data_IF_289420082996
#
_entry.id   IF_289420082996
#
_cell.length_a   1.000
_cell.length_b   1.000
_cell.length_c   1.000
_cell.angle_alpha   90.00
_cell.angle_beta   90.00
_cell.angle_gamma   90.00
#
_symmetry.space_group_name_H-M   'P 1'
#
loop_
_entity.id
_entity.type
_entity.pdbx_description
1 polymer ?
#
# COMPACT_ATOMS: atom_id res chain seq x y z
N UNK A 1 -13.47 -4.78 -11.01
CA UNK A 1 -13.24 -3.43 -12.02
C UNK A 1 -12.47 -2.06 -11.81
N UNK A 2 -11.64 -2.40 -12.55
CA UNK A 2 -10.36 -1.28 -12.62
C UNK A 2 -10.49 -0.49 -13.38
N UNK A 3 -9.65 0.51 -13.70
CA UNK A 3 -9.75 2.04 -14.22
C UNK A 3 -9.23 1.28 -15.37
N UNK A 4 -8.43 0.56 -15.36
CA UNK A 4 -7.52 -0.27 -16.91
C UNK A 4 -8.46 -1.08 -17.47
N UNK A 5 -8.84 -1.65 -16.73
CA UNK A 5 -10.34 -2.86 -17.75
C UNK A 5 -11.23 -1.80 -18.57
N UNK A 6 -11.82 -0.09 -17.68
CA UNK A 6 -12.40 0.31 -18.32
C UNK A 6 -11.76 0.84 -19.46
N UNK A 7 -10.44 1.18 -19.49
CA UNK A 7 -9.44 1.93 -20.43
C UNK A 7 -9.41 0.96 -21.42
N UNK A 8 -9.00 -0.31 -21.61
CA UNK A 8 -9.71 -1.46 -22.60
C UNK A 8 -10.60 -1.86 -23.24
N UNK A 9 -11.81 -1.39 -22.40
CA UNK A 9 -13.24 -1.14 -23.63
C UNK A 9 -13.15 0.00 -24.15
N UNK A 10 -12.93 1.28 -23.76
CA UNK A 10 -13.15 2.64 -24.56
C UNK A 10 -12.02 2.43 -25.28
N UNK A 11 -10.88 1.66 -25.75
CA UNK A 11 -10.18 1.42 -26.39
C UNK A 11 -10.97 0.50 -27.67
N UNK A 12 -11.26 -0.92 -27.23
CA UNK A 12 -12.35 -1.30 -28.10
C UNK A 12 -13.14 -0.80 -28.62
N UNK A 13 -14.21 -0.23 -28.14
CA UNK A 13 -15.26 0.81 -28.56
C UNK A 13 -14.78 1.78 -29.81
N UNK A 14 -13.90 2.22 -29.25
CA UNK A 14 -12.74 3.60 -30.27
C UNK A 14 -13.05 2.93 -31.52
N UNK A 15 -11.29 1.72 -31.68
CA UNK A 15 -12.01 0.87 -33.01
C UNK A 15 -12.88 0.35 -33.43
N UNK A 16 -14.23 0.35 -32.88
CA UNK A 16 -15.47 0.08 -33.38
C UNK A 16 -16.35 1.10 -34.55
N UNK A 17 -15.59 2.65 -33.71
CA UNK A 17 -16.21 3.52 -33.72
C UNK A 17 -17.99 3.86 -33.53
N UNK A 18 -17.85 3.20 -32.07
CA UNK A 18 -18.88 3.24 -31.35
C UNK A 18 -19.11 4.66 -30.28
N UNK A 19 -20.02 4.91 -30.12
CA UNK A 19 -20.27 6.22 -29.18
C UNK A 19 -21.75 6.51 -28.71
N UNK A 20 -21.82 4.56 -28.26
CA UNK A 20 -23.31 4.41 -27.55
C UNK A 20 -23.92 4.50 -26.21
N UNK A 21 -24.66 4.31 -25.90
CA UNK A 21 -24.94 3.76 -24.76
C UNK A 21 -24.09 3.21 -23.93
N UNK A 22 -23.57 2.28 -24.38
CA UNK A 22 -22.52 1.05 -23.45
C UNK A 22 -21.14 2.02 -23.26
N UNK A 23 -21.26 3.16 -23.85
CA UNK A 23 -19.47 3.63 -24.62
C UNK A 23 -19.67 4.53 -22.90
N UNK A 24 -21.33 5.61 -22.63
CA UNK A 24 -21.58 6.15 -21.95
C UNK A 24 -21.38 5.41 -20.42
N UNK A 25 -21.89 4.35 -20.59
CA UNK A 25 -21.73 4.02 -19.08
C UNK A 25 -20.49 3.46 -18.34
N UNK A 26 -19.58 3.15 -19.79
CA UNK A 26 -17.60 3.05 -18.98
C UNK A 26 -17.24 4.35 -18.70
N UNK A 27 -17.79 5.42 -19.00
CA UNK A 27 -17.31 6.84 -18.62
C UNK A 27 -18.31 7.15 -17.30
N UNK A 28 -19.45 6.69 -17.09
CA UNK A 28 -19.76 6.84 -16.04
C UNK A 28 -18.98 6.14 -14.43
N UNK A 29 -18.92 4.72 -15.09
CA UNK A 29 -18.29 4.19 -13.89
C UNK A 29 -16.61 4.65 -13.42
N UNK A 30 -15.90 5.25 -15.16
CA UNK A 30 -15.02 5.75 -14.82
C UNK A 30 -14.91 6.63 -14.03
N UNK A 31 -15.95 7.75 -13.91
CA UNK A 31 -16.36 9.03 -13.22
C UNK A 31 -16.25 8.68 -11.69
N UNK A 32 -17.94 7.46 -11.86
CA UNK A 32 -17.87 7.01 -10.31
C UNK A 32 -16.66 6.70 -9.65
N UNK A 33 -15.84 5.64 -10.05
CA UNK A 33 -14.72 5.24 -9.65
C UNK A 33 -13.57 6.58 -9.35
N UNK A 34 -13.18 7.52 -9.80
CA UNK A 34 -12.45 8.54 -10.00
C UNK A 34 -12.32 9.29 -8.64
N UNK A 35 -13.78 9.76 -8.48
CA UNK A 35 -14.09 10.42 -7.53
C UNK A 35 -14.50 9.37 -6.47
N UNK A 36 -14.81 8.67 -6.12
CA UNK A 36 -14.73 7.70 -4.99
C UNK A 36 -13.16 7.49 -4.56
N UNK A 37 -12.03 7.78 -4.90
CA UNK A 37 -10.60 7.83 -4.62
C UNK A 37 -9.79 9.29 -4.32
N UNK A 38 -11.12 10.33 -4.57
CA UNK A 38 -11.04 11.65 -4.24
C UNK A 38 -10.08 12.20 -5.59
N UNK A 39 -10.07 11.72 -6.30
CA UNK A 39 -9.18 12.31 -7.68
C UNK A 39 -10.55 12.94 -8.53
N UNK A 40 -10.99 14.33 -8.27
CA UNK A 40 -12.15 14.99 -8.65
C UNK A 40 -11.60 15.82 -10.06
N UNK A 41 -9.85 15.53 -10.64
CA UNK A 41 -9.37 15.66 -11.66
C UNK A 41 -10.34 15.57 -12.75
N UNK A 42 -9.54 14.13 -12.76
CA UNK A 42 -9.81 13.30 -13.62
C UNK A 42 -12.03 12.95 -13.50
N UNK A 43 -12.29 12.42 -12.21
CA UNK A 43 -13.70 12.38 -12.31
C UNK A 43 -14.42 13.45 -12.72
N UNK A 44 -14.21 14.71 -12.90
CA UNK A 44 -14.67 15.73 -13.74
C UNK A 44 -14.39 15.40 -15.30
N UNK A 45 -13.44 15.01 -15.67
CA UNK A 45 -13.24 14.62 -17.38
C UNK A 45 -14.22 13.43 -17.90
N UNK A 46 -14.17 12.31 -16.98
CA UNK A 46 -14.86 11.46 -17.15
C UNK A 46 -16.57 11.69 -17.51
N UNK A 47 -17.23 12.75 -16.28
CA UNK A 47 -18.50 13.47 -16.07
C UNK A 47 -19.02 13.53 -17.60
N UNK A 48 -17.99 14.70 -18.24
CA UNK A 48 -18.22 15.52 -18.89
C UNK A 48 -18.22 14.91 -20.35
N UNK A 49 -17.36 13.32 -20.42
CA UNK A 49 -17.48 12.67 -21.63
C UNK A 49 -18.86 11.73 -21.76
N UNK A 50 -19.13 11.43 -20.28
CA UNK A 50 -20.32 11.12 -19.98
C UNK A 50 -21.64 11.62 -20.56
N UNK A 51 -21.56 12.82 -19.89
CA UNK A 51 -22.72 14.19 -20.34
C UNK A 51 -22.49 14.33 -21.84
N UNK A 52 -21.57 14.40 -23.06
CA UNK A 52 -21.34 14.40 -23.91
C UNK A 52 -22.26 13.21 -24.60
N UNK A 53 -22.32 12.10 -24.32
CA UNK A 53 -22.36 11.12 -25.50
C UNK A 53 -24.34 11.04 -25.01
N UNK A 54 -24.52 11.50 -23.31
CA UNK A 54 -25.61 11.41 -23.18
C UNK A 54 -26.50 11.98 -24.17
N UNK A 55 -25.91 13.20 -24.35
CA UNK A 55 -26.75 14.72 -24.87
C UNK A 55 -26.86 14.07 -26.33
N UNK A 56 -25.71 13.14 -27.15
CA UNK A 56 -26.23 13.21 -28.71
C UNK A 56 -27.23 11.96 -28.51
N UNK A 57 -27.31 11.30 -27.62
CA UNK A 57 -27.78 9.65 -27.70
C UNK A 57 -29.30 10.32 -27.29
N UNK A 58 -29.44 10.44 -25.94
CA UNK A 58 -30.69 10.59 -25.39
C UNK A 58 -31.23 12.54 -25.27
N UNK A 59 -30.46 13.11 -25.92
CA UNK A 59 -30.97 14.50 -25.77
C UNK A 59 -30.42 15.19 -24.35
N UNK A 60 -30.19 16.91 -24.62
CA UNK A 60 -29.63 17.72 -23.63
C UNK A 60 -30.51 17.49 -22.06
N UNK A 61 -32.05 17.74 -22.33
CA UNK A 61 -33.37 17.60 -21.59
C UNK A 61 -33.05 16.27 -20.69
N UNK A 62 -32.44 15.07 -21.32
CA UNK A 62 -32.31 13.60 -20.38
C UNK A 62 -31.55 13.82 -19.04
N UNK A 63 -32.50 12.89 -18.30
CA UNK A 63 -31.83 13.33 -16.95
C UNK A 63 -30.50 12.52 -16.25
N UNK A 64 -30.04 11.84 -17.62
CA UNK A 64 -28.55 11.34 -17.82
C UNK A 64 -27.51 13.06 -17.99
N UNK A 65 -28.09 13.26 -19.21
CA UNK A 65 -27.06 14.62 -19.05
C UNK A 65 -27.11 15.46 -18.48
N UNK A 66 -28.30 16.15 -17.29
CA UNK A 66 -28.30 17.01 -16.77
C UNK A 66 -27.71 16.64 -15.52
N UNK A 67 -27.50 15.09 -14.54
CA UNK A 67 -27.00 14.29 -13.97
C UNK A 67 -25.36 14.74 -13.83
N UNK A 68 -25.06 14.03 -15.29
CA UNK A 68 -23.69 14.14 -15.73
C UNK A 68 -23.36 15.78 -15.92
N UNK A 69 -23.81 16.68 -16.09
CA UNK A 69 -23.47 18.19 -16.18
C UNK A 69 -23.05 18.71 -15.22
N UNK A 70 -24.28 18.00 -13.89
CA UNK A 70 -24.00 18.71 -12.42
C UNK A 70 -22.98 18.05 -12.03
N UNK A 71 -22.82 16.70 -11.91
CA UNK A 71 -21.49 16.11 -11.66
C UNK A 71 -20.08 16.66 -12.16
N UNK A 72 -20.01 16.77 -13.27
CA UNK A 72 -18.43 17.50 -13.76
C UNK A 72 -18.44 18.67 -13.39
N UNK A 73 -19.34 20.14 -12.77
CA UNK A 73 -19.54 20.91 -12.32
C UNK A 73 -18.81 21.16 -11.00
N UNK A 74 -19.26 20.03 -10.05
CA UNK A 74 -18.70 19.53 -9.04
C UNK A 74 -19.12 18.17 -8.63
N UNK A 75 -17.38 17.06 -8.68
CA UNK A 75 -17.48 16.05 -8.53
C UNK A 75 -17.64 15.73 -7.30
N UNK A 76 -17.04 16.99 -6.59
CA UNK A 76 -17.54 16.38 -4.79
C UNK A 76 -18.53 16.21 -4.15
N UNK A 77 -19.69 16.83 -4.95
CA UNK A 77 -21.01 16.32 -4.77
C UNK A 77 -21.94 15.02 -4.95
N UNK A 78 -20.64 14.34 -5.17
CA UNK A 78 -21.29 12.50 -5.42
C UNK A 78 -21.06 12.01 -4.30
N UNK A 79 -21.98 11.33 -3.88
CA UNK A 79 -22.49 10.13 -2.49
C UNK A 79 -20.97 9.37 -2.15
N UNK A 80 -20.77 9.42 -3.40
CA UNK A 80 -19.10 8.30 -3.11
C UNK A 80 -17.75 8.67 -2.65
N UNK A 81 -18.01 10.18 -3.06
CA UNK A 81 -16.72 11.16 -2.49
C UNK A 81 -16.74 10.69 -0.81
N UNK A 82 -15.08 10.89 -0.81
CA UNK A 82 -14.46 11.00 0.47
C UNK A 82 -14.84 9.51 1.12
N UNK A 83 -14.94 7.86 0.29
CA UNK A 83 -14.98 6.71 0.85
C UNK A 83 -13.21 6.20 0.82
N UNK A 84 -13.12 6.55 -0.22
CA UNK A 84 -11.33 6.56 0.02
C UNK A 84 -10.54 7.99 -1.00
N UNK A 85 -9.23 8.17 -0.45
CA UNK A 85 -8.57 9.06 -0.73
C UNK A 85 -7.64 9.13 -1.19
N UNK A 86 -7.23 7.86 -1.98
CA UNK A 86 -5.79 7.56 -2.58
C UNK A 86 -5.70 8.39 -3.68
N UNK A 87 -6.40 8.70 -4.83
CA UNK A 87 -5.72 9.53 -6.00
C UNK A 87 -6.25 11.53 -5.19
N UNK A 88 -6.06 12.07 -4.23
CA UNK A 88 -6.40 12.97 -3.92
C UNK A 88 -5.77 14.06 -5.05
N UNK A 89 -6.70 14.63 -5.72
CA UNK A 89 -6.82 15.79 -6.47
C UNK A 89 -8.07 17.16 -6.35
N UNK A 90 -7.61 17.95 -6.76
CA UNK A 90 -8.67 18.78 -7.05
C UNK A 90 -9.29 19.37 -8.44
N UNK A 91 -10.49 19.52 -8.72
CA UNK A 91 -10.85 20.21 -10.31
C UNK A 91 -9.97 21.21 -10.70
N UNK A 92 -9.32 21.71 -10.86
CA UNK A 92 -8.09 22.47 -10.70
C UNK A 92 -7.18 21.52 -11.45
N UNK A 93 -6.55 20.74 -10.85
CA UNK A 93 -5.51 19.94 -11.02
C UNK A 93 -5.34 19.22 -12.79
N UNK A 94 -6.28 19.36 -13.66
CA UNK A 94 -6.63 19.00 -14.84
C UNK A 94 -5.67 19.74 -15.99
N UNK A 95 -4.59 18.68 -16.44
CA UNK A 95 -3.42 19.76 -17.53
C UNK A 95 -4.18 20.10 -18.66
N UNK A 96 -3.91 21.10 -18.55
CA UNK A 96 -3.93 22.38 -19.84
C UNK A 96 -3.32 22.28 -20.98
N UNK A 97 -1.69 21.61 -21.42
CA UNK A 97 -1.27 21.82 -22.23
C UNK A 97 -0.28 20.66 -22.65
N UNK A 98 -1.28 19.37 -22.35
CA UNK A 98 -0.87 17.93 -23.13
C UNK A 98 -1.09 18.45 -24.29
N UNK A 99 -0.76 17.20 -25.14
CA UNK A 99 -1.43 16.48 -26.58
C UNK A 99 -2.60 16.03 -26.37
N UNK A 100 -3.38 15.63 -26.96
CA UNK A 100 -4.27 14.14 -26.90
C UNK A 100 -3.97 13.27 -26.24
N UNK A 101 -2.64 12.64 -27.31
CA UNK A 101 -2.82 11.22 -26.84
C UNK A 101 -2.26 11.59 -24.74
N UNK A 102 -1.17 12.08 -24.54
CA UNK A 102 -0.46 12.11 -23.31
C UNK A 102 -1.42 12.56 -22.27
N UNK A 103 -2.97 13.51 -22.90
CA UNK A 103 -4.08 13.89 -22.32
C UNK A 103 -4.80 12.19 -21.80
N UNK A 104 -4.86 11.19 -22.81
CA UNK A 104 -5.39 10.22 -22.63
C UNK A 104 -4.57 9.33 -21.56
N UNK A 105 -3.31 9.16 -22.05
CA UNK A 105 -2.56 8.59 -20.36
C UNK A 105 -2.63 9.02 -19.15
N UNK A 106 -2.62 10.12 -18.99
CA UNK A 106 -2.98 11.11 -17.81
C UNK A 106 -4.26 10.30 -17.65
N UNK A 107 -5.18 10.78 -18.19
CA UNK A 107 -6.74 10.56 -17.83
C UNK A 107 -6.87 9.09 -17.74
N UNK A 108 -6.24 7.81 -18.37
CA UNK A 108 -6.52 6.91 -17.72
C UNK A 108 -5.48 6.39 -16.90
N UNK A 109 -4.76 6.98 -16.36
CA UNK A 109 -3.39 6.53 -15.71
C UNK A 109 -2.45 5.24 -16.16
N UNK A 110 -2.18 5.15 -17.69
CA UNK A 110 -1.55 4.62 -18.65
C UNK A 110 0.07 4.02 -18.06
N UNK A 111 0.30 5.45 -17.46
CA UNK A 111 1.81 5.15 -16.99
C UNK A 111 2.15 4.72 -15.70
N UNK A 112 1.74 4.63 -14.77
CA UNK A 112 1.71 4.51 -13.38
C UNK A 112 2.12 2.94 -13.21
N UNK A 113 2.55 2.17 -14.58
CA UNK A 113 3.45 0.85 -13.44
C UNK A 113 4.76 1.64 -13.19
N UNK A 114 4.27 1.40 -11.40
CA UNK A 114 5.93 1.17 -11.19
C UNK A 114 6.52 0.36 -11.43
N UNK A 115 7.80 0.46 -12.39
CA UNK A 115 8.28 -0.32 -12.76
C UNK A 115 8.55 -1.45 -12.04
N UNK A 116 8.64 -2.76 -12.38
CA UNK A 116 8.78 -4.04 -11.22
C UNK A 116 10.45 -3.86 -11.18
N UNK A 117 10.38 -3.03 -9.42
CA UNK A 117 11.60 -3.21 -8.68
C UNK A 117 12.24 -4.30 -8.75
N UNK A 118 13.67 -4.20 -9.12
CA UNK A 118 14.11 -5.90 -9.93
C UNK A 118 14.24 -6.19 -8.61
N UNK A 119 13.32 -7.86 -8.75
CA UNK A 119 13.13 -8.81 -7.61
C UNK A 119 14.37 -8.38 -6.61
N UNK A 120 13.95 -7.78 -5.05
CA UNK A 120 14.67 -7.67 -4.38
C UNK A 120 15.17 -8.92 -4.17
N UNK A 121 15.40 -10.34 -4.57
CA UNK A 121 16.18 -11.06 -3.51
C UNK A 121 16.34 -10.88 -1.98
N UNK A 122 15.08 -10.99 -1.08
CA UNK A 122 15.53 -10.71 0.22
C UNK A 122 16.76 -11.72 0.70
N UNK A 123 17.41 -11.19 0.86
CA UNK A 123 19.10 -12.45 1.79
C UNK A 123 18.48 -13.59 2.53
N UNK A 124 19.11 -14.14 2.27
CA UNK A 124 18.47 -15.59 3.15
C UNK A 124 17.96 -15.29 5.07
N UNK A 125 18.13 -14.79 5.13
CA UNK A 125 17.81 -13.74 6.36
C UNK A 125 17.08 -13.17 6.96
N UNK A 126 15.96 -12.44 5.67
CA UNK A 126 14.85 -12.16 6.30
C UNK A 126 14.46 -12.41 6.50
N UNK A 127 13.30 -11.86 7.67
CA UNK A 127 12.09 -12.48 8.64
C UNK A 127 10.78 -12.24 7.91
N UNK A 128 10.67 -11.82 6.51
CA UNK A 128 9.55 -11.24 5.84
C UNK A 128 9.43 -12.46 4.76
N UNK A 129 8.31 -13.18 4.62
CA UNK A 129 7.86 -13.97 3.94
C UNK A 129 7.42 -13.38 2.41
N UNK A 130 7.49 -14.25 1.06
CA UNK A 130 7.18 -13.72 0.13
C UNK A 130 5.19 -14.71 0.10
N UNK A 131 5.06 -14.48 -1.08
CA UNK A 131 3.47 -14.95 -1.12
C UNK A 131 3.60 -16.78 -1.17
N UNK A 132 5.05 -17.18 -2.03
CA UNK A 132 5.02 -18.61 -1.86
C UNK A 132 5.41 -19.61 -0.59
N UNK A 133 5.85 -18.61 0.05
CA UNK A 133 6.30 -19.16 1.35
C UNK A 133 5.11 -19.02 2.33
N UNK A 134 4.36 -18.71 2.01
CA UNK A 134 2.95 -18.59 3.20
C UNK A 134 2.28 -19.91 3.17
N UNK A 135 1.79 -20.51 4.40
CA UNK A 135 1.25 -21.76 4.11
C UNK A 135 -0.11 -21.28 4.34
N UNK A 136 -1.20 -22.35 3.68
CA UNK A 136 -2.51 -22.77 3.74
C UNK A 136 -2.78 -22.86 4.92
N UNK A 137 -4.18 -22.21 5.29
CA UNK A 137 -4.82 -22.18 6.79
C UNK A 137 -6.00 -23.85 7.09
N UNK A 138 -5.44 -24.27 6.07
CA UNK A 138 -5.36 -26.14 6.41
C UNK A 138 -4.21 -26.79 7.02
N UNK A 139 -3.20 -26.19 6.66
CA UNK A 139 -1.81 -26.61 7.37
C UNK A 139 -1.44 -26.63 8.38
N UNK A 140 -2.28 -25.53 9.16
CA UNK A 140 -1.97 -24.85 10.29
C UNK A 140 -2.44 -25.79 11.20
N UNK A 141 -3.78 -26.01 11.28
CA UNK A 141 -4.68 -26.77 12.15
C UNK A 141 -4.14 -28.08 12.48
N UNK A 142 -3.40 -29.03 11.44
CA UNK A 142 -3.19 -30.35 11.72
C UNK A 142 -1.97 -30.78 12.70
N UNK A 143 -1.00 -29.44 13.57
CA UNK A 143 0.30 -29.53 14.30
C UNK A 143 -0.25 -28.70 15.31
N UNK A 144 -0.95 -29.99 16.28
CA UNK A 144 -1.22 -29.11 17.43
C UNK A 144 -0.56 -29.57 18.64
N UNK A 145 0.92 -29.81 18.51
CA UNK A 145 1.95 -29.75 19.26
C UNK A 145 3.08 -28.76 19.24
N UNK A 146 3.22 -27.94 18.00
CA UNK A 146 4.28 -27.04 17.91
C UNK A 146 4.23 -25.61 18.37
N UNK A 147 4.79 -25.14 19.14
CA UNK A 147 5.03 -23.72 19.22
C UNK A 147 4.65 -22.99 17.84
N UNK A 148 3.33 -22.39 18.19
CA UNK A 148 2.72 -21.43 17.04
C UNK A 148 3.81 -20.27 16.67
N UNK A 149 4.56 -20.30 15.15
CA UNK A 149 5.16 -19.63 14.81
C UNK A 149 4.53 -18.76 14.23
N UNK A 150 5.14 -17.36 14.47
CA UNK A 150 4.55 -16.29 13.39
C UNK A 150 5.45 -15.50 12.59
N UNK A 151 4.50 -15.37 11.79
CA UNK A 151 5.84 -14.47 10.25
C UNK A 151 4.81 -13.44 9.90
N UNK A 152 5.49 -12.32 9.27
CA UNK A 152 5.05 -11.16 8.63
C UNK A 152 5.00 -11.48 7.24
N UNK A 153 4.04 -11.12 6.13
CA UNK A 153 3.83 -10.73 5.20
C UNK A 153 4.10 -9.26 4.76
N UNK A 154 4.75 -8.80 3.55
CA UNK A 154 5.05 -7.41 3.85
C UNK A 154 4.62 -7.58 1.92
N UNK A 155 3.99 -6.63 1.70
CA UNK A 155 3.64 -6.30 0.13
C UNK A 155 3.28 -5.02 -0.18
N UNK A 156 3.85 -4.28 -1.08
CA UNK A 156 3.89 -2.92 -1.68
C UNK A 156 2.58 -2.81 -2.38
N UNK A 157 1.92 -1.72 -2.46
CA UNK A 157 0.43 -1.32 -2.74
C UNK A 157 0.93 -1.00 -4.29
N UNK A 158 0.57 -1.74 -5.06
CA UNK A 158 0.81 -1.33 -6.78
C UNK A 158 -0.68 -0.83 -7.27
N UNK A 159 -1.92 -1.74 -7.01
CA UNK A 159 -3.14 -0.99 -7.86
C UNK A 159 -4.20 -1.38 -6.29
N UNK A 160 -5.23 -1.00 -6.80
CA UNK A 160 -6.42 -1.40 -5.96
C UNK A 160 -7.74 -1.94 -7.17
N UNK A 161 -8.51 -2.57 -6.64
CA UNK A 161 -9.58 -3.12 -7.16
C UNK A 161 -11.00 -2.77 -6.01
N UNK A 162 -11.58 -1.85 -6.26
CA UNK A 162 -12.11 -0.95 -5.02
C UNK A 162 -14.05 -1.54 -5.39
N UNK A 163 -14.35 -2.71 -5.70
CA UNK A 163 -15.78 -3.08 -5.70
C UNK A 163 -15.74 -3.64 -4.14
N UNK A 164 -16.97 -3.21 -3.51
CA UNK A 164 -16.73 -3.86 -2.16
C UNK A 164 -17.54 -4.98 -2.17
N UNK A 165 -16.11 -6.61 -2.00
CA UNK A 165 -15.59 -6.49 -0.73
C UNK A 165 -14.21 -5.78 -1.31
N UNK A 166 -13.24 -4.67 -0.85
CA UNK A 166 -12.46 -4.05 -1.40
C UNK A 166 -11.15 -5.01 -1.48
N UNK A 167 -10.88 -5.30 -2.58
CA UNK A 167 -9.29 -5.74 -2.87
C UNK A 167 -8.59 -4.55 -3.10
N UNK A 168 -7.00 -5.51 -2.63
CA UNK A 168 -6.00 -4.22 -2.91
C UNK A 168 -4.79 -5.46 -3.64
N UNK A 169 -4.49 -5.07 -4.76
CA UNK A 169 -3.28 -5.36 -5.34
C UNK A 169 -1.86 -4.81 -4.82
N UNK A 170 -0.77 -6.25 -4.54
CA UNK A 170 0.11 -5.66 -3.72
C UNK A 170 1.13 -6.54 -4.67
N UNK A 171 2.79 -5.88 -4.51
CA UNK A 171 3.69 -6.75 -5.26
C UNK A 171 4.01 -6.91 -4.16
N UNK A 172 4.70 -8.60 -3.63
CA UNK A 172 5.45 -9.31 -2.74
C UNK A 172 7.11 -8.62 -2.62
N UNK A 173 7.33 -9.38 -1.81
CA UNK A 173 9.22 -9.12 -1.73
C UNK A 173 9.84 -9.70 -2.49
N UNK A 174 9.25 -10.71 -3.74
CA UNK A 174 9.65 -11.65 -4.29
C UNK A 174 9.79 -10.79 -5.71
N UNK A 175 8.63 -9.89 -5.91
CA UNK A 175 7.97 -9.20 -6.93
C UNK A 175 6.74 -10.02 -7.78
N UNK A 176 6.28 -11.17 -6.32
CA UNK A 176 4.86 -11.37 -7.27
C UNK A 176 3.74 -10.49 -7.01
N UNK A 177 2.94 -10.50 -8.02
CA UNK A 177 1.70 -9.65 -7.32
C UNK A 177 0.79 -10.35 -6.88
N UNK A 178 -0.13 -10.27 -6.33
CA UNK A 178 -1.26 -10.81 -5.83
C UNK A 178 -2.40 -9.91 -5.03
N UNK A 179 -3.79 -10.42 -5.10
CA UNK A 179 -4.61 -9.88 -3.90
C UNK A 179 -4.42 -10.37 -2.80
N UNK A 180 -4.88 -9.10 -2.44
CA UNK A 180 -5.28 -9.18 -0.63
C UNK A 180 -6.89 -8.44 -0.62
N UNK A 181 -7.59 -9.71 -0.61
CA UNK A 181 -9.06 -9.53 0.08
C UNK A 181 -9.93 -9.00 0.86
N UNK A 182 -10.14 -8.48 1.67
CA UNK A 182 -10.46 -8.04 2.71
C UNK A 182 -11.93 -8.51 3.35
N UNK A 183 -12.14 -9.48 3.31
CA UNK A 183 -13.42 -10.07 4.40
C UNK A 183 -13.51 -9.71 6.00
N UNK A 184 -13.19 -8.36 6.22
CA UNK A 184 -13.70 -8.11 7.63
C UNK A 184 -14.63 -7.31 7.41
N UNK A 185 -15.21 -7.27 8.85
CA UNK A 185 -16.39 -6.56 9.43
C UNK A 185 -17.27 -5.18 8.56
N UNK A 186 -16.08 -4.61 8.27
CA UNK A 186 -16.18 -3.05 7.39
C UNK A 186 -15.61 -3.34 6.09
N UNK A 187 -16.16 -4.90 5.54
CA UNK A 187 -14.91 -5.06 4.31
C UNK A 187 -13.99 -4.50 3.84
N UNK A 188 -13.43 -3.80 4.43
CA UNK A 188 -12.17 -3.50 4.24
C UNK A 188 -11.83 -1.40 4.17
N UNK A 189 -13.33 -0.75 4.80
CA UNK A 189 -13.64 0.23 5.25
C UNK A 189 -13.15 0.66 6.50
N UNK A 190 -12.00 -0.13 7.44
CA UNK A 190 -11.81 0.04 9.05
C UNK A 190 -10.54 1.40 8.82
N UNK A 191 -11.26 2.09 9.85
CA UNK A 191 -9.62 3.30 10.07
C UNK A 191 -8.52 2.47 10.20
N UNK A 192 -8.06 1.47 10.18
CA UNK A 192 -6.74 1.02 10.65
C UNK A 192 -6.37 0.32 9.51
N UNK A 193 -7.49 -0.26 8.20
CA UNK A 193 -6.91 -0.41 6.97
C UNK A 193 -7.95 0.01 5.57
N UNK A 194 -8.23 0.40 4.53
CA UNK A 194 -6.93 1.25 3.71
C UNK A 194 -7.29 2.74 2.97
N UNK A 195 -7.93 2.99 4.10
CA UNK A 195 -8.08 4.70 4.05
C UNK A 195 -6.64 5.75 4.15
N UNK A 196 -5.53 5.15 4.50
CA UNK A 196 -4.08 6.00 4.30
C UNK A 196 -3.38 5.16 3.37
N UNK A 197 -3.96 3.85 2.99
CA UNK A 197 -2.86 3.04 1.83
C UNK A 197 -3.24 3.95 0.54
N UNK A 198 -1.79 4.48 0.07
CA UNK A 198 -1.75 5.05 -0.91
C UNK A 198 -0.86 4.07 -1.72
N UNK A 199 -0.84 4.17 -3.16
CA UNK A 199 0.07 3.76 -4.29
C UNK A 199 1.77 3.69 -3.40
N UNK A 200 2.43 2.92 -3.49
CA UNK A 200 3.05 3.06 -3.52
C UNK A 200 3.61 2.56 -1.74
N UNK A 201 2.53 2.39 -0.99
CA UNK A 201 3.06 2.35 0.22
C UNK A 201 3.24 1.08 0.60
N UNK A 202 3.35 0.16 1.77
CA UNK A 202 3.86 -1.01 2.06
C UNK A 202 2.73 -1.53 2.60
N UNK A 203 1.99 -2.56 2.72
CA UNK A 203 1.28 -3.66 3.81
C UNK A 203 1.65 -4.72 4.25
N UNK A 204 1.62 -4.32 5.82
CA UNK A 204 2.13 -5.91 6.73
C UNK A 204 1.01 -6.33 7.18
N UNK A 205 1.17 -7.98 6.72
CA UNK A 205 0.36 -8.43 7.30
C UNK A 205 0.61 -9.55 8.31
N UNK A 206 0.12 -9.45 9.37
CA UNK A 206 0.75 -11.24 10.48
C UNK A 206 -0.05 -11.69 10.04
N UNK A 207 0.71 -13.17 10.29
CA UNK A 207 -0.20 -14.72 10.04
C UNK A 207 -1.02 -14.87 8.86
N UNK A 208 -0.30 -14.56 7.72
CA UNK A 208 -0.67 -14.25 6.68
C UNK A 208 -1.09 -15.83 6.02
N UNK A 209 -2.19 -16.00 5.24
CA UNK A 209 -2.38 -16.69 5.09
C UNK A 209 -3.05 -17.53 3.36
N UNK A 210 -2.61 -18.09 2.66
CA UNK A 210 -2.66 -18.44 1.35
C UNK A 210 -4.25 -18.88 1.21
N UNK A 211 -4.73 -18.23 0.52
CA UNK A 211 -6.26 -18.59 0.68
C UNK A 211 -6.63 -18.75 -1.53
N UNK A 212 -7.21 -19.94 -1.59
CA UNK A 212 -7.63 -20.24 -2.73
C UNK A 212 -9.39 -20.07 -2.89
N UNK A 213 -9.21 -18.83 -3.70
CA UNK A 213 -10.90 -18.49 -4.18
C UNK A 213 -11.49 -18.42 -4.72
N UNK A 214 -12.92 -19.26 -4.96
CA UNK A 214 -13.77 -19.81 -5.94
C UNK A 214 -14.10 -19.61 -7.23
N UNK A 215 -13.20 -17.91 -7.15
CA UNK A 215 -13.44 -17.33 -8.14
C UNK A 215 -12.62 -16.54 -8.54
N UNK A 216 -10.94 -17.01 -8.90
CA UNK A 216 -10.13 -16.06 -9.29
C UNK A 216 -8.83 -16.72 -8.62
N UNK A 217 -7.63 -16.42 -8.89
CA UNK A 217 -6.48 -16.81 -8.77
C UNK A 217 -6.19 -16.81 -6.91
N UNK A 218 -5.50 -17.56 -6.29
CA UNK A 218 -5.13 -17.38 -5.02
C UNK A 218 -4.59 -15.88 -4.16
N UNK A 219 -5.06 -15.65 -3.40
CA UNK A 219 -4.23 -14.67 -2.73
C UNK A 219 -4.51 -14.60 -0.96
N UNK A 220 -4.14 -13.60 -0.22
CA UNK A 220 -4.62 -13.34 0.77
C UNK A 220 -5.68 -12.99 1.25
N UNK A 221 -6.63 -13.69 1.97
CA UNK A 221 -7.98 -13.56 2.84
C UNK A 221 -7.33 -12.53 4.29
N UNK A 222 -7.90 -11.52 4.56
CA UNK A 222 -8.27 -10.84 5.75
C UNK A 222 -9.31 -10.77 5.87
N UNK A 223 -9.47 -11.16 7.73
CA UNK A 223 -10.69 -11.09 7.95
C UNK A 223 -10.81 -10.26 9.23
N UNK A 224 -9.40 -10.21 10.53
CA UNK A 224 -9.36 -9.27 11.01
C UNK A 224 -8.31 -8.17 10.76
N UNK A 225 -9.09 -6.81 10.81
CA UNK A 225 -8.66 -5.50 10.33
C UNK A 225 -7.62 -5.35 11.41
N UNK A 226 -6.67 -5.81 12.40
CA UNK A 226 -6.00 -5.62 13.22
C UNK A 226 -4.55 -6.51 12.87
N UNK A 227 -4.94 -7.26 11.80
CA UNK A 227 -3.68 -8.28 11.65
C UNK A 227 -3.01 -8.02 10.20
N UNK A 228 -3.35 -6.26 10.09
CA UNK A 228 -2.52 -5.58 8.94
C UNK A 228 -2.71 -4.16 9.79
N UNK A 229 -1.46 -3.66 9.12
CA UNK A 229 -0.92 -1.99 8.84
C UNK A 229 -0.32 -1.71 7.96
N UNK A 230 -0.56 -0.14 7.40
CA UNK A 230 0.04 0.55 6.44
C UNK A 230 0.71 1.23 6.95
N UNK A 231 2.06 1.27 6.25
CA UNK A 231 3.60 1.87 6.33
C UNK A 231 3.40 3.20 4.80
N UNK A 232 3.70 4.64 5.25
CA UNK A 232 3.59 5.22 4.55
C UNK A 232 5.12 5.46 3.94
N UNK A 233 5.66 3.92 3.58
CA UNK A 233 7.09 3.91 3.04
C UNK A 233 6.99 2.74 1.84
N UNK A 234 7.78 2.87 0.63
CA UNK A 234 8.23 2.23 -0.10
C UNK A 234 8.81 0.51 0.42
N UNK A 235 8.10 -0.34 -0.22
CA UNK A 235 8.57 -1.60 0.11
C UNK A 235 10.31 -1.88 0.72
N UNK A 236 11.04 -1.26 -0.96
CA UNK A 236 12.68 -0.90 -0.60
C UNK A 236 12.53 -0.47 0.78
N UNK A 237 12.23 0.93 0.79
CA UNK A 237 12.73 1.35 1.81
C UNK A 237 12.26 0.31 3.44
N UNK A 238 11.50 -0.19 3.58
CA UNK A 238 11.53 -1.00 5.16
C UNK A 238 12.11 -2.38 4.71
N UNK A 239 13.03 -2.60 3.84
CA UNK A 239 13.43 -3.91 3.38
C UNK A 239 14.95 -3.10 3.90
N UNK A 240 15.52 -2.18 3.46
CA UNK A 240 16.49 -1.04 3.65
C UNK A 240 16.86 -1.02 5.39
N UNK A 241 15.54 -0.49 5.62
CA UNK A 241 15.46 -0.78 6.91
C UNK A 241 15.76 -1.71 8.30
N UNK A 242 14.94 -2.29 7.67
CA UNK A 242 15.26 -3.64 8.31
C UNK A 242 16.84 -4.63 8.62
N UNK A 243 17.51 -4.52 7.04
CA UNK A 243 19.31 -5.09 6.91
C UNK A 243 19.77 -3.65 8.02
N UNK A 244 19.83 -2.14 8.19
CA UNK A 244 20.45 -1.38 8.90
C UNK A 244 19.89 -1.64 10.30
N UNK A 245 18.95 -1.90 11.02
CA UNK A 245 18.63 -2.29 12.33
C UNK A 245 18.74 -3.52 12.92
N UNK A 246 19.04 -4.48 11.89
CA UNK A 246 19.38 -5.55 11.66
C UNK A 246 21.52 -5.16 11.99
N UNK A 247 21.99 -4.38 11.09
CA UNK A 247 23.04 -4.64 11.48
C UNK A 247 23.68 -3.47 12.75
N UNK A 248 22.63 -2.59 12.67
CA UNK A 248 23.53 -1.67 14.26
C UNK A 248 22.44 -1.47 15.45
N UNK A 249 21.67 -2.11 15.45
CA UNK A 249 21.18 -1.89 16.58
C UNK A 249 20.58 -3.36 17.41
N UNK A 250 20.79 -4.28 16.83
CA UNK A 250 20.63 -5.43 17.61
C UNK A 250 21.17 -6.01 18.30
N UNK A 251 21.25 -6.41 19.99
CA UNK A 251 22.20 -6.11 20.64
C UNK A 251 23.39 -7.66 20.44
N UNK A 252 24.79 -7.73 20.33
CA UNK A 252 25.72 -8.39 20.13
C UNK A 252 26.10 -9.16 21.64
N UNK A 253 26.95 -10.16 21.83
CA UNK A 253 27.55 -10.62 23.27
C UNK A 253 28.31 -9.06 24.21
N UNK A 254 27.29 -9.45 25.47
CA UNK A 254 27.63 -8.32 26.02
C UNK A 254 27.12 -7.18 25.86
N UNK A 255 25.56 -7.04 25.47
CA UNK A 255 24.64 -5.91 24.88
C UNK A 255 25.75 -4.47 24.02
N UNK A 256 26.77 -5.44 23.38
CA UNK A 256 27.42 -4.69 22.36
C UNK A 256 26.58 -3.88 21.11
N UNK A 257 26.67 -3.07 20.81
CA UNK A 257 25.93 -2.49 19.08
C UNK A 257 27.11 -1.49 18.03
N UNK A 258 27.13 -1.72 17.43
CA UNK A 258 27.57 -1.64 16.19
C UNK A 258 26.84 0.52 16.48
N UNK A 259 28.33 1.15 16.05
CA UNK A 259 28.13 2.72 16.22
C UNK A 259 27.75 2.98 14.59
N UNK A 260 26.21 3.56 14.19
CA UNK A 260 25.64 3.87 12.94
C UNK A 260 26.49 4.74 12.46
N UNK A 261 27.54 5.57 12.99
CA UNK A 261 28.44 6.43 12.53
C UNK A 261 29.35 5.97 11.75
N UNK A 262 30.58 5.66 13.01
CA UNK A 262 32.33 4.77 11.95
C UNK A 262 31.79 3.22 12.40
N UNK A 263 31.12 2.50 12.80
CA UNK A 263 30.66 0.70 12.72
C UNK A 263 31.51 0.00 13.72
N UNK A 264 32.27 0.77 14.77
CA UNK A 264 32.98 0.23 15.92
C UNK A 264 31.87 -0.38 16.89
N UNK A 265 32.53 -1.40 17.50
CA UNK A 265 31.15 -2.02 18.73
C UNK A 265 31.75 -1.88 19.76
N UNK A 266 31.08 -1.23 20.52
CA UNK A 266 30.98 -1.11 21.99
C UNK A 266 29.64 -1.44 22.78
N UNK A 267 29.75 -1.47 23.86
CA UNK A 267 28.75 -2.29 24.98
C UNK A 267 28.05 -0.61 24.95
N UNK A 268 26.53 -0.76 24.91
CA UNK A 268 25.51 0.17 24.79
C UNK A 268 25.47 1.48 25.88
N UNK A 269 26.13 0.84 26.86
CA UNK A 269 26.15 1.62 28.21
C UNK A 269 26.94 2.69 27.65
N UNK A 270 27.76 2.98 27.12
CA UNK A 270 28.92 3.64 26.68
C UNK A 270 28.58 4.59 25.60
N UNK A 271 27.43 4.41 24.70
CA UNK A 271 27.54 4.69 23.33
C UNK A 271 25.94 6.15 23.76
N UNK A 272 26.05 6.69 23.02
CA UNK A 272 25.05 7.37 22.63
C UNK A 272 23.41 7.09 21.92
N UNK A 273 22.40 6.49 22.19
CA UNK A 273 21.08 6.17 21.65
C UNK A 273 20.81 7.70 20.80
N UNK A 274 19.84 7.28 19.65
CA UNK A 274 19.29 8.60 18.99
C UNK A 274 17.88 8.96 20.02
N UNK A 275 17.87 9.64 20.62
CA UNK A 275 16.55 10.11 21.01
C UNK A 275 15.44 10.07 20.05
N UNK A 276 15.27 10.58 18.92
CA UNK A 276 14.48 10.31 18.01
C UNK A 276 13.90 9.45 17.69
N UNK A 277 14.41 8.26 17.09
CA UNK A 277 13.82 6.96 16.96
C UNK A 277 14.19 5.70 17.88
N UNK A 278 14.90 6.15 18.62
CA UNK A 278 15.46 5.26 19.62
C UNK A 278 16.06 3.68 18.50
N UNK A 279 16.02 3.34 17.67
CA UNK A 279 17.05 2.57 17.38
C UNK A 279 18.34 2.62 16.90
N UNK A 280 18.41 3.55 16.67
CA UNK A 280 20.49 3.66 16.18
C UNK A 280 21.47 3.82 17.41
N UNK A 281 22.80 3.49 17.45
CA UNK A 281 23.98 4.15 18.38
C UNK A 281 24.74 4.24 18.21
N UNK A 282 25.48 5.35 18.78
CA UNK A 282 26.58 6.42 18.67
C UNK A 282 27.73 6.28 19.51
N UNK A 283 29.16 6.14 18.80
CA UNK A 283 30.05 6.18 20.16
C UNK A 283 29.99 7.71 20.81
N UNK A 284 29.68 8.71 19.80
CA UNK A 284 29.90 10.13 20.15
C UNK A 284 28.92 10.99 19.39
N UNK A 285 29.22 12.09 19.69
CA UNK A 285 28.16 13.17 18.94
C UNK A 285 28.71 13.36 17.67
N UNK A 286 30.05 13.37 17.18
CA UNK A 286 30.29 13.36 15.78
C UNK A 286 30.11 12.07 14.75
N UNK A 287 29.82 10.95 15.62
CA UNK A 287 29.65 9.35 15.12
C UNK A 287 28.10 9.78 14.41
N UNK A 288 27.30 10.61 15.53
CA UNK A 288 26.31 10.78 15.26
C UNK A 288 25.83 11.65 14.28
N UNK A 289 26.05 12.85 14.21
CA UNK A 289 26.17 13.63 12.51
C UNK A 289 26.71 13.15 11.74
N UNK A 290 27.67 12.22 11.76
CA UNK A 290 28.47 11.13 10.54
C UNK A 290 26.76 10.51 10.34
N UNK A 291 26.60 9.58 11.26
CA UNK A 291 25.60 8.50 10.71
C UNK A 291 24.12 9.36 10.41
N UNK A 292 23.93 10.48 10.66
CA UNK A 292 22.67 11.39 10.51
C UNK A 292 22.72 12.14 9.38
N UNK A 293 23.77 12.17 8.49
CA UNK A 293 23.90 13.20 7.46
C UNK A 293 24.44 12.57 6.45
N UNK A 294 25.26 12.06 6.39
CA UNK A 294 26.33 10.92 5.52
C UNK A 294 25.69 9.71 5.21
N UNK A 295 25.27 8.88 6.54
CA UNK A 295 24.72 7.70 6.15
C UNK A 295 23.42 7.55 6.53
N UNK A 296 22.58 9.12 5.70
CA UNK A 296 21.09 9.08 5.51
C UNK A 296 19.91 8.63 7.35
N UNK A 297 20.37 8.62 7.80
CA UNK A 297 19.69 8.10 9.18
C UNK A 297 18.62 9.37 9.11
N UNK A 298 18.30 10.70 8.85
CA UNK A 298 17.64 11.41 9.09
C UNK A 298 16.26 11.48 8.43
N UNK A 299 16.89 10.52 7.14
CA UNK A 299 15.27 10.50 6.56
C UNK A 299 14.53 9.57 7.18
N UNK A 300 15.56 8.03 7.43
CA UNK A 300 14.69 7.15 8.44
C UNK A 300 13.93 7.07 9.73
N UNK A 301 14.51 8.26 10.06
CA UNK A 301 14.18 8.77 11.76
C UNK A 301 13.01 8.68 12.02
N UNK A 302 12.42 9.97 11.23
CA UNK A 302 10.85 10.03 11.16
C UNK A 302 10.23 8.78 11.28
N UNK A 303 9.97 7.97 9.89
CA UNK A 303 9.76 6.58 10.06
C UNK A 303 9.89 5.58 11.12
N UNK A 304 10.68 5.84 11.68
CA UNK A 304 11.37 4.82 12.45
C UNK A 304 10.63 5.36 13.93
N UNK A 305 10.04 6.30 14.14
CA UNK A 305 9.02 7.16 15.41
C UNK A 305 7.93 6.30 15.43
N UNK A 306 6.99 5.54 14.49
CA UNK A 306 6.45 4.67 14.20
C UNK A 306 6.32 3.49 15.31
N UNK A 307 6.00 3.03 16.64
CA UNK A 307 6.87 1.96 17.57
C UNK A 307 5.83 0.88 16.73
N UNK A 308 4.94 0.42 15.99
CA UNK A 308 5.09 -0.88 15.29
C UNK A 308 5.87 -1.12 14.08
N UNK A 309 6.29 0.10 13.44
CA UNK A 309 7.24 0.02 12.25
C UNK A 309 8.79 -0.20 12.59
N UNK A 310 9.07 0.10 14.16
CA UNK A 310 10.03 -0.14 14.83
C UNK A 310 9.95 -1.68 15.34
N UNK A 311 8.82 -2.26 16.40
CA UNK A 311 8.91 -3.55 16.88
C UNK A 311 9.04 -4.43 15.54
N UNK A 312 8.46 -4.36 14.48
CA UNK A 312 8.33 -4.92 12.70
C UNK A 312 9.53 -5.37 13.04
N UNK A 313 10.72 -4.54 12.36
CA UNK A 313 11.96 -4.52 12.18
C UNK A 313 12.85 -5.44 13.32
N UNK A 314 12.50 -5.07 14.67
CA UNK A 314 13.09 -5.96 16.00
C UNK A 314 12.62 -7.07 16.06
N UNK A 315 11.17 -7.59 15.89
CA UNK A 315 11.01 -9.04 16.01
C UNK A 315 11.20 -10.00 15.66
N UNK A 316 12.03 -10.79 16.28
CA UNK A 316 12.37 -12.44 15.94
C UNK A 316 11.04 -12.81 15.65
N UNK A 317 10.04 -13.02 14.43
CA UNK A 317 9.07 -13.71 13.98
C UNK A 317 8.67 -14.91 14.35
N UNK A 318 10.14 -15.77 14.53
CA UNK A 318 10.22 -17.28 14.97
C UNK A 318 10.07 -18.06 16.33
N UNK A 319 10.32 -16.75 17.23
CA UNK A 319 10.57 -16.87 18.61
C UNK A 319 9.49 -15.95 19.27
N UNK A 320 8.29 -15.51 18.53
CA UNK A 320 7.41 -14.81 19.39
C UNK A 320 6.16 -16.49 19.63
N UNK A 321 6.04 -16.32 21.02
CA UNK A 321 4.82 -17.52 21.74
C UNK A 321 3.24 -16.64 21.68
N UNK A 322 3.20 -15.63 21.91
CA UNK A 322 1.63 -14.82 21.95
C UNK A 322 1.37 -14.14 20.93
N UNK A 323 -0.25 -14.24 21.18
CA UNK A 323 -0.88 -13.59 20.07
C UNK A 323 -0.46 -11.95 19.37
N UNK A 324 0.07 -12.32 18.12
CA UNK A 324 0.18 -10.83 17.31
C UNK A 324 -0.79 -10.35 16.72
N UNK A 325 -1.09 -8.75 16.93
CA UNK A 325 -1.72 -7.74 16.46
C UNK A 325 -1.26 -6.36 16.97
N UNK A 326 -1.75 -5.88 15.73
CA UNK A 326 -1.52 -4.29 15.82
C UNK A 326 -2.46 -3.13 16.77
N UNK A 327 -1.80 -2.64 17.32
CA UNK A 327 -0.56 -2.63 17.53
C UNK A 327 0.29 -3.12 18.24
N UNK A 328 1.44 -3.71 17.73
CA UNK A 328 2.21 -4.62 18.82
C UNK A 328 2.40 -4.13 20.05
N UNK A 329 2.43 -4.98 20.80
CA UNK A 329 2.97 -4.65 21.95
C UNK A 329 4.09 -4.79 22.34
N UNK A 330 4.36 -3.95 23.33
CA UNK A 330 5.75 -4.09 24.18
C UNK A 330 5.59 -5.84 24.73
N UNK A 331 6.85 -5.92 24.81
CA UNK A 331 7.64 -6.76 25.50
C UNK A 331 7.88 -6.45 27.20
N UNK A 332 7.60 -6.50 28.12
CA UNK A 332 7.80 -5.24 29.03
C UNK A 332 9.21 -5.79 29.14
N UNK A 333 9.94 -6.03 28.52
CA UNK A 333 11.83 -6.71 28.86
C UNK A 333 12.68 -6.18 27.71
N UNK A 334 13.05 -5.30 27.67
CA UNK A 334 14.48 -4.51 27.04
C UNK A 334 14.20 -3.26 26.72
N UNK A 335 14.80 -2.51 28.24
CA UNK A 335 14.77 -0.77 27.82
C UNK A 335 16.33 -0.43 27.79
#
# INVERSE_FOLDING_TARGET
MSLQYLDAQIRIYSELNREDHDVALVYEFAADMTISQGDLARGRVFAQKAESIHKTTLGSDSPMAIKFADLARDPSSHDMYGRFMCWRTTVDDIPYELEPHDFEEWLWKREESFAPAKALIPSKQSCFSGFDDLPYKEDIATNSSFKKRHWCFLGQVTDFVHIVPLDVQVMDVRGNKLRLHFYTEKKGLEKSAPKEAQLGHTVAVLDATKHDFKFGPPGIRLQDARMIKCFPLPLTKILELDNDVRQFSKPQQNDCRNCHGCGNIAAAASMKRCSGCLSFWYCNKDCQMVGWVTKGHKACCKSLKDPDLRRLLFTEWNEVQDSVRFPLKVADGSC
#
